data_IF_923056822862
#
_entry.id   IF_923056822862
#
_cell.length_a   1.000
_cell.length_b   1.000
_cell.length_c   1.000
_cell.angle_alpha   90.00
_cell.angle_beta   90.00
_cell.angle_gamma   90.00
#
_symmetry.space_group_name_H-M   'P 1'
#
loop_
_entity.id
_entity.type
_entity.pdbx_description
1 polymer ?
#
# COMPACT_ATOMS: atom_id res chain seq x y z
N UNK A 1 23.44 17.12 -15.76
CA UNK A 1 22.29 17.61 -14.85
C UNK A 1 21.15 17.02 -14.69
N UNK A 2 20.85 16.60 -13.19
CA UNK A 2 20.23 15.67 -12.56
C UNK A 2 18.72 16.06 -12.40
N UNK A 3 17.79 15.37 -12.17
CA UNK A 3 16.13 15.45 -11.52
C UNK A 3 16.57 14.85 -9.90
N UNK A 4 16.54 15.14 -9.02
CA UNK A 4 16.69 15.05 -7.55
C UNK A 4 15.31 14.32 -7.40
N UNK A 5 15.32 13.58 -6.31
CA UNK A 5 14.15 12.54 -6.04
C UNK A 5 13.83 12.85 -4.64
N UNK A 6 12.27 12.93 -3.95
CA UNK A 6 12.37 13.25 -2.30
C UNK A 6 11.00 12.48 -2.30
N UNK A 7 11.01 11.52 -1.12
CA UNK A 7 9.65 11.00 -0.21
C UNK A 7 9.90 10.90 0.50
N UNK A 8 8.62 10.96 1.69
CA UNK A 8 8.06 10.47 2.48
C UNK A 8 8.75 9.23 3.44
N UNK A 9 8.90 8.83 4.69
CA UNK A 9 9.06 7.71 5.28
C UNK A 9 7.77 6.85 5.35
N UNK A 10 6.89 6.85 4.76
CA UNK A 10 5.83 6.33 4.60
C UNK A 10 5.76 5.62 3.41
N UNK A 11 6.81 5.92 2.49
CA UNK A 11 7.81 4.94 1.23
C UNK A 11 8.03 3.64 2.14
N UNK A 12 8.00 3.55 3.25
CA UNK A 12 8.78 1.91 3.86
C UNK A 12 10.37 1.78 2.72
N UNK A 13 11.04 3.23 2.11
CA UNK A 13 12.16 2.66 1.19
C UNK A 13 13.31 2.45 2.49
N UNK A 14 13.88 1.17 2.30
CA UNK A 14 15.04 0.88 3.25
C UNK A 14 16.46 1.99 3.02
N UNK A 15 16.93 2.39 4.29
CA UNK A 15 17.94 3.61 4.15
C UNK A 15 19.28 3.31 3.34
N UNK A 16 19.29 2.04 3.13
CA UNK A 16 20.92 1.42 2.03
C UNK A 16 20.07 1.62 0.90
N UNK A 17 18.93 1.58 0.32
CA UNK A 17 18.63 1.88 -0.68
C UNK A 17 18.11 3.39 -1.36
N UNK A 18 17.34 3.96 -0.08
CA UNK A 18 17.54 5.15 -0.59
C UNK A 18 18.67 5.94 -0.80
N UNK A 19 19.86 5.60 -0.27
CA UNK A 19 21.16 5.84 -0.57
C UNK A 19 22.16 5.63 -1.67
N UNK A 20 21.77 4.49 -2.10
CA UNK A 20 22.34 3.93 -2.93
C UNK A 20 21.67 4.72 -4.12
N UNK A 21 20.24 5.14 -4.35
CA UNK A 21 19.41 5.77 -5.41
C UNK A 21 19.64 7.06 -5.49
N UNK A 22 20.11 7.41 -4.22
CA UNK A 22 20.27 8.88 -4.14
C UNK A 22 18.99 9.51 -3.56
N UNK A 23 17.98 9.29 -3.01
CA UNK A 23 16.89 9.42 -2.93
C UNK A 23 16.53 9.88 -1.56
N UNK A 24 15.92 10.94 -1.44
CA UNK A 24 15.93 11.88 -0.03
C UNK A 24 14.78 11.89 0.87
N UNK A 25 14.52 11.29 1.91
CA UNK A 25 13.79 10.36 2.81
C UNK A 25 13.29 11.91 3.95
N UNK A 26 12.06 11.94 4.02
CA UNK A 26 11.92 12.60 4.76
C UNK A 26 10.58 11.83 5.69
N UNK A 27 11.18 12.34 7.07
CA UNK A 27 10.62 11.12 8.39
C UNK A 27 9.11 12.27 8.51
N UNK A 28 7.72 11.56 8.88
CA UNK A 28 7.33 11.83 9.31
C UNK A 28 7.17 12.08 10.94
N UNK A 29 6.58 12.94 12.16
CA UNK A 29 7.13 13.25 13.24
C UNK A 29 5.68 12.40 13.79
N UNK A 30 5.94 11.77 14.98
CA UNK A 30 5.16 11.26 15.97
C UNK A 30 5.78 11.55 17.33
N UNK A 31 3.93 11.66 18.28
CA UNK A 31 4.47 12.52 19.69
C UNK A 31 3.59 11.45 20.52
N UNK A 32 4.34 11.41 21.36
CA UNK A 32 2.89 10.36 22.11
C UNK A 32 3.82 9.26 22.74
N UNK A 33 3.30 8.02 23.62
CA UNK A 33 3.88 6.66 24.14
C UNK A 33 2.76 5.93 23.81
N UNK A 34 2.78 5.13 23.14
CA UNK A 34 1.97 3.47 23.38
C UNK A 34 0.60 3.94 22.44
N UNK A 35 -0.63 3.94 23.13
CA UNK A 35 -1.60 3.86 22.09
C UNK A 35 -2.11 5.20 22.28
N UNK A 36 -1.68 6.01 22.80
CA UNK A 36 -2.13 7.49 22.94
C UNK A 36 -1.17 8.29 21.80
N UNK A 37 -0.36 7.31 21.27
CA UNK A 37 0.79 7.79 20.46
C UNK A 37 0.04 8.49 18.75
N UNK A 38 0.67 9.71 18.25
CA UNK A 38 0.04 10.68 16.86
C UNK A 38 0.64 10.93 16.45
N UNK A 39 0.64 10.64 14.55
CA UNK A 39 1.62 11.68 14.51
C UNK A 39 1.08 12.35 12.80
N UNK A 40 2.31 13.47 12.73
CA UNK A 40 1.65 14.61 12.02
C UNK A 40 2.78 14.29 10.77
N UNK A 41 2.03 14.75 9.71
CA UNK A 41 2.68 14.72 8.42
C UNK A 41 3.66 16.11 7.86
N UNK A 42 4.23 15.83 7.52
CA UNK A 42 4.99 17.33 7.17
C UNK A 42 4.86 18.59 6.85
N UNK A 43 5.44 19.30 7.39
CA UNK A 43 4.83 20.72 6.75
C UNK A 43 5.00 21.90 5.59
N UNK A 44 4.77 22.97 5.20
CA UNK A 44 5.28 23.51 4.29
C UNK A 44 6.60 24.09 4.44
N UNK A 45 6.54 24.65 5.19
CA UNK A 45 8.32 25.33 5.81
C UNK A 45 9.38 24.29 5.55
N UNK A 46 8.80 23.03 6.21
CA UNK A 46 9.80 22.22 6.08
C UNK A 46 10.41 21.43 4.65
N UNK A 47 9.30 20.92 4.14
CA UNK A 47 9.10 20.54 2.92
C UNK A 47 10.02 22.02 2.03
N UNK A 48 9.53 22.93 2.26
CA UNK A 48 10.38 24.05 1.30
C UNK A 48 11.89 24.44 1.65
N UNK A 49 12.22 23.78 2.64
CA UNK A 49 13.37 24.27 3.14
C UNK A 49 13.91 22.84 2.36
N UNK A 50 13.55 21.64 2.32
CA UNK A 50 14.21 20.52 1.73
C UNK A 50 14.62 20.77 0.55
N UNK A 51 13.37 21.53 -0.58
CA UNK A 51 13.56 21.20 -2.14
C UNK A 51 14.76 22.58 -2.23
N UNK A 52 14.52 23.67 -1.48
CA UNK A 52 14.78 24.97 -2.12
C UNK A 52 17.01 24.21 -1.28
N UNK A 53 17.45 23.73 -0.42
CA UNK A 53 18.49 22.44 -0.60
C UNK A 53 18.71 22.13 -1.19
N UNK A 54 17.88 21.35 -2.24
CA UNK A 54 18.48 19.97 -3.11
C UNK A 54 18.80 20.71 -4.45
N UNK A 55 17.73 22.07 -4.10
CA UNK A 55 18.30 22.87 -5.74
C UNK A 55 19.00 24.03 -5.49
N UNK A 56 19.61 24.22 -4.18
CA UNK A 56 20.61 24.87 -3.89
C UNK A 56 22.01 24.74 -4.42
N UNK A 57 21.93 23.38 -4.53
CA UNK A 57 23.82 22.72 -4.90
C UNK A 57 23.89 23.12 -6.76
N UNK A 58 23.25 23.81 -7.27
CA UNK A 58 23.25 24.50 -8.36
C UNK A 58 23.92 23.09 -9.62
N UNK A 59 22.63 23.24 -10.54
CA UNK A 59 23.16 22.06 -11.96
C UNK A 59 21.93 20.80 -12.04
N UNK A 60 20.82 20.91 -10.94
CA UNK A 60 19.88 19.80 -11.01
C UNK A 60 18.78 20.41 -11.71
N UNK A 61 18.42 20.01 -12.70
CA UNK A 61 17.17 20.20 -13.42
C UNK A 61 15.56 20.24 -12.39
N UNK A 62 15.72 20.05 -11.63
CA UNK A 62 14.18 19.76 -10.76
C UNK A 62 14.50 18.33 -9.76
N UNK A 63 12.74 18.79 -9.26
CA UNK A 63 13.21 17.55 -8.36
C UNK A 63 11.39 16.85 -8.32
N UNK A 64 11.60 15.72 -8.04
CA UNK A 64 10.46 14.93 -8.26
C UNK A 64 10.18 14.36 -6.69
N UNK A 65 8.58 15.17 -5.64
CA UNK A 65 8.50 14.85 -4.77
C UNK A 65 6.83 14.03 -4.68
N UNK A 66 7.39 13.01 -4.21
CA UNK A 66 6.36 11.73 -4.52
C UNK A 66 5.99 11.80 -2.44
N UNK A 67 4.35 11.41 -2.43
CA UNK A 67 3.94 11.52 -0.68
C UNK A 67 3.24 10.39 -0.68
N UNK A 68 2.73 10.33 0.36
CA UNK A 68 1.57 9.79 0.63
C UNK A 68 0.29 10.06 0.10
N UNK A 69 -0.62 9.03 0.05
CA UNK A 69 -2.04 9.81 -0.51
C UNK A 69 -3.09 10.91 -0.15
N UNK A 70 -2.84 12.20 -0.27
CA UNK A 70 -3.85 13.01 0.09
C UNK A 70 -4.54 12.97 1.06
N UNK A 71 -5.48 11.78 0.56
CA UNK A 71 -6.58 11.06 1.31
C UNK A 71 -6.29 10.88 2.59
N UNK A 72 -5.16 10.44 3.47
CA UNK A 72 -4.43 9.83 4.30
C UNK A 72 -3.55 10.91 4.83
N UNK A 73 -3.07 11.79 4.86
CA UNK A 73 -2.04 12.88 4.95
C UNK A 73 -2.41 13.85 3.96
N UNK A 74 -2.14 15.13 4.81
CA UNK A 74 -2.02 16.71 4.30
C UNK A 74 -0.27 16.82 4.21
N UNK A 75 0.66 15.91 3.89
CA UNK A 75 1.52 16.33 3.28
C UNK A 75 1.51 16.15 2.09
N UNK A 76 1.07 16.09 0.96
CA UNK A 76 0.91 16.13 -0.53
C UNK A 76 0.00 17.92 -0.82
N UNK A 77 -0.40 18.44 0.32
CA UNK A 77 -0.91 19.78 -0.15
C UNK A 77 -0.04 20.63 0.57
N UNK A 78 0.64 20.34 1.75
CA UNK A 78 2.14 21.29 1.89
C UNK A 78 2.93 21.21 1.28
N UNK A 79 3.32 20.01 0.38
CA UNK A 79 4.21 19.43 -0.89
C UNK A 79 4.15 20.71 -1.74
N UNK A 80 2.88 20.51 -2.19
CA UNK A 80 1.52 21.54 -3.34
C UNK A 80 2.19 22.74 -2.99
N UNK A 81 2.08 23.38 -2.08
CA UNK A 81 2.19 24.47 -1.14
C UNK A 81 3.67 25.37 -1.33
N UNK A 82 4.25 24.51 -0.89
CA UNK A 82 6.00 24.36 -0.85
C UNK A 82 6.61 24.82 -2.14
N UNK A 83 6.17 23.23 -3.16
CA UNK A 83 6.58 23.67 -4.90
C UNK A 83 6.18 25.11 -5.61
N UNK A 84 4.91 25.68 -5.20
CA UNK A 84 4.75 27.18 -5.45
C UNK A 84 5.37 28.13 -5.38
N UNK A 85 6.75 27.98 -4.46
CA UNK A 85 7.12 29.37 -4.38
C UNK A 85 8.18 28.96 -4.71
N UNK A 86 9.29 27.76 -5.64
CA UNK A 86 10.25 27.36 -6.38
C UNK A 86 10.00 27.52 -7.75
N UNK A 87 9.55 28.02 -8.01
CA UNK A 87 9.44 28.61 -10.03
C UNK A 87 9.10 27.30 -10.82
N UNK A 88 8.30 26.25 -10.66
CA UNK A 88 8.05 24.94 -10.89
C UNK A 88 8.87 24.05 -11.54
N UNK A 89 10.46 24.36 -10.48
CA UNK A 89 11.02 22.79 -10.34
C UNK A 89 10.92 21.86 -9.28
N UNK A 90 9.68 21.61 -9.19
CA UNK A 90 8.92 21.19 -8.30
C UNK A 90 8.28 20.22 -8.75
N UNK A 91 7.89 18.73 -9.08
CA UNK A 91 6.52 18.09 -9.61
C UNK A 91 6.37 17.08 -8.34
N UNK A 92 5.05 17.46 -7.87
CA UNK A 92 4.47 16.89 -6.62
C UNK A 92 3.78 15.89 -6.91
N UNK A 93 4.35 14.91 -6.87
CA UNK A 93 2.75 13.12 -6.87
C UNK A 93 2.21 13.10 -5.61
N UNK A 94 1.14 13.07 -5.85
CA UNK A 94 -0.02 12.39 -4.97
C UNK A 94 -0.07 10.97 -4.89
N UNK A 95 0.88 10.02 -4.72
CA UNK A 95 1.33 9.11 -4.99
C UNK A 95 -0.24 7.84 -4.87
N UNK A 96 -1.38 8.41 -4.24
CA UNK A 96 -2.43 7.83 -4.20
C UNK A 96 -2.64 6.25 -3.51
N UNK A 97 -1.53 6.30 -2.80
CA UNK A 97 -0.72 5.27 -2.33
C UNK A 97 -0.28 4.64 -1.01
N UNK A 98 0.52 4.07 -0.81
CA UNK A 98 1.73 3.86 0.72
C UNK A 98 2.65 2.60 0.38
N UNK A 99 3.42 2.71 1.25
CA UNK A 99 4.72 1.62 1.57
C UNK A 99 5.52 2.03 0.00
N UNK A 100 6.08 0.55 -0.12
CA UNK A 100 7.26 0.25 -1.27
C UNK A 100 6.67 0.31 -2.75
N UNK A 101 4.61 0.91 -2.84
CA UNK A 101 4.74 1.25 -4.31
C UNK A 101 5.47 2.64 -4.23
N UNK A 102 5.16 3.37 -3.07
CA UNK A 102 6.02 4.43 -3.30
C UNK A 102 7.26 4.62 -3.76
N UNK A 103 7.96 3.47 -2.87
CA UNK A 103 9.45 3.49 -2.91
C UNK A 103 10.00 2.93 -3.97
N UNK A 104 8.77 1.79 -4.92
CA UNK A 104 9.17 1.74 -6.15
C UNK A 104 9.10 2.56 -6.91
N UNK A 105 8.29 3.79 -6.98
CA UNK A 105 8.19 4.65 -8.01
C UNK A 105 9.53 5.72 -7.61
N UNK A 106 9.56 6.06 -6.45
CA UNK A 106 10.88 7.34 -6.47
C UNK A 106 12.10 6.46 -6.86
N UNK A 107 12.02 4.94 -6.55
CA UNK A 107 13.53 4.43 -7.65
C UNK A 107 13.08 4.19 -8.80
N UNK A 108 12.01 4.29 -9.48
CA UNK A 108 11.62 3.89 -11.17
C UNK A 108 12.53 5.75 -11.46
N UNK A 109 11.68 6.85 -10.57
CA UNK A 109 11.64 8.22 -10.90
C UNK A 109 13.96 8.38 -10.97
N UNK A 110 14.55 8.08 -9.91
CA UNK A 110 16.00 7.96 -9.63
C UNK A 110 16.78 7.45 -10.51
N UNK A 111 16.13 6.46 -11.18
CA UNK A 111 17.22 5.55 -11.85
C UNK A 111 16.61 6.23 -13.49
N UNK A 112 15.79 6.45 -13.83
CA UNK A 112 15.22 7.36 -14.99
C UNK A 112 16.14 8.82 -15.04
N UNK A 113 16.23 9.55 -13.80
CA UNK A 113 17.21 11.13 -13.25
C UNK A 113 18.68 10.11 -13.90
N UNK A 114 19.02 9.04 -13.38
CA UNK A 114 20.47 8.52 -13.45
C UNK A 114 20.84 8.37 -14.76
N UNK A 115 20.02 7.91 -15.76
CA UNK A 115 19.90 7.66 -17.47
C UNK A 115 19.89 9.03 -18.04
N UNK A 116 20.15 10.11 -17.26
CA UNK A 116 19.57 11.19 -17.86
C UNK A 116 18.73 12.04 -18.36
N UNK A 117 17.24 11.43 -18.25
CA UNK A 117 15.75 11.82 -18.00
C UNK A 117 15.46 13.04 -17.42
N UNK A 118 14.86 13.94 -18.42
CA UNK A 118 14.16 15.32 -18.02
C UNK A 118 13.08 15.11 -16.54
N UNK A 119 12.98 16.05 -16.09
CA UNK A 119 11.66 16.05 -14.97
C UNK A 119 10.57 15.33 -15.19
N UNK A 120 10.01 15.67 -16.47
CA UNK A 120 8.44 15.02 -17.39
C UNK A 120 8.87 13.34 -17.21
N UNK A 121 10.07 13.10 -17.63
CA UNK A 121 10.30 11.84 -18.24
C UNK A 121 10.36 11.04 -16.69
N UNK A 122 11.33 11.76 -15.98
CA UNK A 122 11.23 10.80 -13.98
C UNK A 122 10.02 10.95 -13.48
N UNK A 123 8.97 11.88 -13.32
CA UNK A 123 7.67 12.58 -13.44
C UNK A 123 6.89 10.74 -14.07
N UNK A 124 6.82 10.72 -15.28
CA UNK A 124 6.05 9.93 -15.78
C UNK A 124 6.44 8.22 -15.42
N UNK A 125 7.81 8.11 -15.24
CA UNK A 125 8.23 6.66 -14.87
C UNK A 125 7.91 6.56 -13.37
N UNK A 126 7.58 7.23 -12.27
CA UNK A 126 7.37 7.09 -10.91
C UNK A 126 5.76 7.09 -11.44
N UNK A 127 4.81 7.91 -11.74
CA UNK A 127 3.59 7.69 -12.23
C UNK A 127 2.84 5.89 -13.04
N UNK A 128 3.82 5.72 -13.31
CA UNK A 128 4.00 4.40 -14.35
C UNK A 128 3.91 3.32 -13.17
N UNK A 129 4.95 3.63 -12.37
CA UNK A 129 5.36 2.61 -10.94
C UNK A 129 3.84 2.59 -10.36
N UNK A 130 3.22 4.14 -9.71
CA UNK A 130 1.87 4.02 -9.29
C UNK A 130 1.11 3.34 -9.47
N UNK A 131 0.65 3.23 -10.88
CA UNK A 131 -0.54 3.21 -11.85
C UNK A 131 -0.65 1.55 -11.96
N UNK A 132 0.32 1.06 -12.07
CA UNK A 132 0.54 -0.65 -11.78
C UNK A 132 0.71 -1.06 -10.30
N UNK A 133 0.98 -0.14 -9.01
CA UNK A 133 1.30 -0.12 -7.71
C UNK A 133 0.01 -1.14 -7.24
N UNK A 134 0.34 -1.78 -6.11
CA UNK A 134 -0.80 -2.42 -5.48
C UNK A 134 -0.44 -2.87 -4.12
N UNK A 135 -0.87 -2.75 -2.80
CA UNK A 135 -1.06 -2.51 -1.38
C UNK A 135 -2.16 -3.23 -1.17
N UNK A 136 -1.57 -4.40 0.16
CA UNK A 136 -2.76 -5.00 0.63
C UNK A 136 -2.19 -4.76 2.16
N UNK A 137 -2.91 -4.49 3.18
CA UNK A 137 -1.91 -4.02 4.57
C UNK A 137 -3.47 -4.80 5.23
N UNK A 138 -2.63 -5.95 6.13
CA UNK A 138 -3.18 -6.79 7.25
C UNK A 138 -2.70 -5.78 8.55
N UNK A 139 -3.97 -5.77 9.30
CA UNK A 139 -4.07 -5.20 10.37
C UNK A 139 -4.64 -5.90 11.82
N UNK A 140 -3.82 -5.75 13.11
CA UNK A 140 -4.34 -6.92 14.19
C UNK A 140 -6.12 -6.17 14.84
N UNK A 141 -5.68 -4.80 14.57
CA UNK A 141 -7.01 -3.56 15.15
C UNK A 141 -7.39 -2.57 13.99
N UNK A 142 -8.84 -2.01 13.72
CA UNK A 142 -8.70 -0.95 13.26
C UNK A 142 -8.84 0.07 13.97
N UNK A 143 -8.57 0.07 15.34
CA UNK A 143 -9.50 1.36 16.06
C UNK A 143 -7.97 2.55 16.18
N UNK A 144 -6.90 2.60 15.94
CA UNK A 144 -5.78 3.45 15.59
C UNK A 144 -6.46 3.84 14.32
N UNK A 145 -6.20 3.49 13.49
CA UNK A 145 -6.59 3.87 12.00
C UNK A 145 -8.02 4.61 11.90
N UNK A 146 -9.21 3.84 12.45
CA UNK A 146 -10.55 4.79 13.06
C UNK A 146 -10.41 6.68 13.57
N UNK A 147 -9.21 6.71 14.88
CA UNK A 147 -9.03 7.46 15.62
C UNK A 147 -8.81 7.80 14.82
N UNK A 148 -7.53 7.96 13.52
CA UNK A 148 -6.58 9.00 13.26
C UNK A 148 -7.36 9.78 12.18
N UNK A 149 -8.80 8.88 11.87
CA UNK A 149 -9.62 9.55 10.64
C UNK A 149 -9.20 9.06 9.36
N UNK A 150 -8.66 7.58 9.44
CA UNK A 150 -7.73 7.22 7.53
C UNK A 150 -8.94 6.25 7.68
N UNK A 151 -9.84 6.22 8.41
CA UNK A 151 -10.98 5.21 7.72
C UNK A 151 -12.52 6.18 7.55
N UNK A 152 -13.23 5.38 5.86
CA UNK A 152 -14.58 6.17 5.87
C UNK A 152 -15.56 5.70 7.32
N UNK A 153 -16.54 6.45 7.57
CA UNK A 153 -17.76 6.48 8.29
C UNK A 153 -18.26 4.84 8.28
N UNK A 154 -18.67 4.46 7.15
CA UNK A 154 -18.82 2.87 7.03
C UNK A 154 -17.88 1.99 7.28
N UNK A 155 -16.78 2.41 7.46
CA UNK A 155 -15.43 0.86 7.64
C UNK A 155 -15.25 1.50 9.08
N UNK A 156 -15.51 2.81 9.82
CA UNK A 156 -15.30 2.44 11.19
C UNK A 156 -15.87 1.63 11.74
N UNK A 157 -17.13 1.24 11.45
CA UNK A 157 -18.04 -0.09 12.32
C UNK A 157 -17.19 -1.26 12.42
N UNK A 158 -16.71 -1.28 11.45
CA UNK A 158 -15.75 -2.74 11.71
C UNK A 158 -14.27 -2.87 12.78
N UNK A 159 -13.68 -1.59 13.25
CA UNK A 159 -13.16 -1.48 14.29
C UNK A 159 -14.29 -2.22 15.80
N UNK A 160 -15.45 -2.13 15.23
CA UNK A 160 -15.89 -2.70 16.87
C UNK A 160 -16.15 -4.01 16.87
N UNK A 161 -15.85 -4.71 15.56
CA UNK A 161 -16.13 -6.13 15.40
C UNK A 161 -15.07 -6.84 16.01
N UNK A 162 -15.37 -7.24 17.26
CA UNK A 162 -14.40 -8.30 18.28
C UNK A 162 -14.12 -9.64 17.18
N UNK A 163 -13.12 -9.89 17.09
CA UNK A 163 -12.51 -11.08 15.77
C UNK A 163 -12.79 -10.97 14.66
N UNK A 164 -12.41 -9.65 13.94
CA UNK A 164 -12.16 -9.74 12.63
C UNK A 164 -10.54 -8.80 12.34
N UNK A 165 -10.42 -10.19 11.64
CA UNK A 165 -9.09 -9.56 10.85
C UNK A 165 -8.91 -9.37 9.29
N UNK A 166 -8.99 -7.87 9.69
CA UNK A 166 -9.47 -7.25 7.63
C UNK A 166 -7.88 -7.25 7.04
N UNK A 167 -8.22 -7.30 6.23
CA UNK A 167 -6.94 -6.87 4.78
C UNK A 167 -7.68 -5.83 4.20
N UNK A 168 -7.03 -4.86 4.21
CA UNK A 168 -7.09 -3.34 3.86
C UNK A 168 -6.68 -3.47 2.61
N UNK A 169 -7.22 -2.86 1.51
CA UNK A 169 -5.85 -1.74 0.51
C UNK A 169 -6.16 -0.62 0.13
N UNK A 170 -5.81 -0.25 -1.03
CA UNK A 170 -5.30 1.56 -1.45
C UNK A 170 -6.58 1.31 -3.07
N UNK A 171 -7.73 1.94 -2.65
CA UNK A 171 -7.76 2.08 -3.71
C UNK A 171 -9.22 3.70 -3.92
N UNK A 172 -8.47 4.69 -4.98
CA UNK A 172 -8.85 6.13 -4.86
C UNK A 172 -7.74 6.71 -4.05
N UNK A 173 -6.65 6.18 -3.24
CA UNK A 173 -6.09 6.95 -2.50
C UNK A 173 -6.26 6.64 -0.82
N UNK A 174 -7.91 6.35 -0.73
CA UNK A 174 -8.65 5.52 0.85
C UNK A 174 -8.20 4.32 0.97
N UNK A 175 -7.99 4.00 2.24
CA UNK A 175 -8.00 2.66 2.67
C UNK A 175 -9.33 2.45 2.30
N UNK A 176 -9.40 0.83 1.43
CA UNK A 176 -10.59 -0.08 1.19
C UNK A 176 -10.49 -1.20 1.99
N UNK A 177 -11.21 -2.25 1.90
CA UNK A 177 -11.38 -3.55 2.64
C UNK A 177 -11.37 -4.61 1.54
N UNK A 178 -10.45 -4.81 1.38
CA UNK A 178 -10.15 -6.19 -0.07
C UNK A 178 -10.70 -7.48 0.88
N UNK A 179 -10.86 -7.57 2.14
CA UNK A 179 -11.17 -9.12 3.11
C UNK A 179 -11.30 -9.51 4.20
N UNK A 180 -12.20 -9.89 4.59
CA UNK A 180 -12.29 -10.19 6.31
C UNK A 180 -11.86 -11.35 6.24
N UNK A 181 -10.89 -11.48 7.06
CA UNK A 181 -10.10 -12.87 7.99
C UNK A 181 -10.25 -12.85 9.41
N UNK A 182 -10.33 -13.92 9.88
CA UNK A 182 -10.45 -14.10 11.30
C UNK A 182 -9.40 -14.24 12.13
N UNK A 183 -8.09 -14.90 11.62
CA UNK A 183 -6.77 -15.63 11.56
C UNK A 183 -5.46 -15.31 11.24
N UNK A 184 -4.64 -14.84 11.75
CA UNK A 184 -3.32 -14.46 10.78
C UNK A 184 -2.52 -15.39 10.14
N UNK A 185 -2.55 -16.50 10.26
CA UNK A 185 -2.67 -17.35 8.76
C UNK A 185 -3.47 -17.60 8.00
N UNK A 186 -4.91 -16.98 8.03
CA UNK A 186 -6.07 -17.07 6.80
C UNK A 186 -5.82 -15.74 6.01
N UNK A 187 -5.48 -14.71 7.29
CA UNK A 187 -4.85 -13.06 6.47
C UNK A 187 -3.74 -13.77 5.52
N UNK A 188 -2.36 -14.37 5.76
CA UNK A 188 -1.68 -14.68 5.38
C UNK A 188 -1.75 -15.14 3.99
N UNK A 189 -2.51 -16.38 3.95
CA UNK A 189 -3.06 -16.67 2.98
C UNK A 189 -3.40 -16.61 1.66
N UNK A 190 -4.45 -15.93 2.60
CA UNK A 190 -5.31 -14.57 1.98
C UNK A 190 -4.97 -13.25 1.09
N UNK A 191 -3.40 -12.89 1.33
CA UNK A 191 -2.44 -12.00 0.37
C UNK A 191 -1.76 -12.77 -0.62
N UNK A 192 -1.27 -13.85 -0.13
CA UNK A 192 -0.77 -14.11 -0.87
C UNK A 192 -1.96 -14.78 -2.44
N UNK A 193 -3.15 -15.09 -2.06
CA UNK A 193 -3.95 -15.11 -3.27
C UNK A 193 -4.27 -14.21 -4.23
N UNK A 194 -4.29 -12.55 -2.89
CA UNK A 194 -4.56 -11.83 -3.50
C UNK A 194 -3.36 -11.03 -4.92
N UNK A 195 -2.23 -11.36 -3.88
CA UNK A 195 -0.79 -10.93 -5.24
C UNK A 195 -0.69 -11.91 -6.24
N UNK A 196 -1.39 -12.70 -5.76
CA UNK A 196 -1.63 -14.15 -6.78
C UNK A 196 -2.26 -13.64 -8.36
N UNK A 197 -3.47 -13.15 -8.05
CA UNK A 197 -4.57 -12.88 -8.72
C UNK A 197 -4.12 -11.44 -9.23
N UNK A 198 -3.56 -10.90 -8.56
CA UNK A 198 -3.03 -9.01 -9.21
C UNK A 198 -2.44 -9.44 -10.31
N UNK A 199 -0.62 -10.68 -10.24
CA UNK A 199 -0.05 -10.66 -11.08
C UNK A 199 -1.16 -11.46 -12.28
N UNK A 200 -1.65 -12.35 -12.14
CA UNK A 200 -2.60 -13.07 -13.52
C UNK A 200 -3.22 -11.97 -14.16
N UNK A 201 -4.04 -10.95 -13.31
CA UNK A 201 -4.64 -10.25 -14.10
C UNK A 201 -4.05 -9.21 -15.04
N UNK A 202 -2.30 -8.86 -14.60
CA UNK A 202 -1.53 -8.31 -15.52
C UNK A 202 -1.15 -9.30 -16.79
N UNK A 203 -0.67 -10.39 -16.26
CA UNK A 203 -0.04 -11.57 -17.08
C UNK A 203 -1.27 -11.68 -18.06
N UNK A 204 -2.03 -12.04 -17.64
CA UNK A 204 -3.63 -12.10 -18.99
C UNK A 204 -3.91 -11.26 -20.01
N UNK A 205 -3.79 -10.23 -19.49
CA UNK A 205 -3.93 -8.62 -20.40
C UNK A 205 -2.96 -8.71 -20.93
N UNK A 206 -1.85 -9.52 -20.96
CA UNK A 206 -0.78 -9.47 -22.04
C UNK A 206 -0.45 -10.44 -23.09
N UNK A 207 -1.73 -11.72 -23.18
CA UNK A 207 -1.98 -12.07 -23.96
C UNK A 207 -3.03 -11.87 -24.96
N UNK A 208 -2.09 -11.92 -26.32
CA UNK A 208 -3.31 -11.23 -27.56
C UNK A 208 -4.26 -12.26 -27.57
N UNK A 209 -5.40 -11.24 -27.27
CA UNK A 209 -6.41 -11.75 -27.16
C UNK A 209 -6.81 -12.08 -29.06
N UNK A 210 -6.23 -12.89 -29.66
CA UNK A 210 -6.07 -13.10 -30.98
C UNK A 210 -7.71 -12.96 -31.53
N UNK A 211 -7.79 -12.08 -32.67
CA UNK A 211 -8.58 -11.76 -33.34
C UNK A 211 -9.19 -12.75 -33.76
N UNK A 212 -10.14 -12.89 -33.12
CA UNK A 212 -11.79 -13.83 -33.76
C UNK A 212 -12.22 -13.16 -35.00
N UNK A 213 -11.03 -13.29 -35.93
CA UNK A 213 -11.84 -14.01 -37.41
C UNK A 213 -12.52 -14.75 -37.36
N UNK A 214 -13.87 -14.06 -37.13
CA UNK A 214 -15.12 -15.28 -37.55
C UNK A 214 -14.95 -16.10 -38.51
N UNK A 215 -14.01 -16.68 -38.89
CA UNK A 215 -14.40 -17.59 -40.10
C UNK A 215 -15.66 -17.91 -40.53
N UNK A 216 -16.39 -16.90 -40.72
CA UNK A 216 -18.05 -17.37 -41.00
C UNK A 216 -17.76 -18.71 -41.72
N UNK A 217 -18.04 -19.93 -41.64
CA UNK A 217 -18.23 -21.01 -42.43
C UNK A 217 -19.21 -20.56 -43.58
N UNK A 218 -18.89 -20.69 -44.97
CA UNK A 218 -19.47 -20.49 -46.03
C UNK A 218 -20.82 -21.30 -45.71
N UNK A 219 -21.76 -20.52 -45.46
CA UNK A 219 -23.21 -20.93 -46.09
C UNK A 219 -23.46 -21.52 -46.96
N UNK A 220 -23.53 -22.74 -46.97
CA UNK A 220 -23.48 -24.01 -48.16
C UNK A 220 -24.51 -23.69 -49.30
N UNK A 221 -24.32 -23.07 -50.13
CA UNK A 221 -25.35 -22.62 -51.07
C UNK A 221 -26.82 -23.77 -51.60
N UNK A 222 -27.90 -23.23 -51.76
CA UNK A 222 -29.16 -23.94 -51.90
C UNK A 222 -28.50 -24.56 -53.64
N UNK A 223 -28.95 -25.84 -53.89
CA UNK A 223 -28.83 -25.98 -55.50
C UNK A 223 -29.97 -24.96 -55.93
N UNK A 224 -29.61 -24.50 -56.96
CA UNK A 224 -30.45 -24.05 -58.10
C UNK A 224 -29.76 -24.55 -59.50
N UNK A 225 -30.72 -25.58 -60.12
CA UNK A 225 -30.61 -26.21 -61.55
C UNK A 225 -30.65 -24.98 -62.26
N UNK A 226 -29.08 -25.05 -63.43
CA UNK A 226 -29.18 -24.75 -64.57
C UNK A 226 -27.96 -24.46 -65.16
N UNK A 227 -27.66 -25.48 -66.47
CA UNK A 227 -26.58 -25.56 -66.88
C UNK A 227 -26.20 -24.28 -67.93
N UNK A 228 -25.12 -24.71 -68.55
CA UNK A 228 -24.00 -24.67 -69.27
C UNK A 228 -22.73 -24.41 -69.57
N UNK A 229 -21.88 -24.53 -70.67
CA UNK A 229 -20.90 -24.16 -71.48
C UNK A 229 -19.28 -23.65 -70.67
N UNK A 230 -18.01 -23.89 -71.35
CA UNK A 230 -17.02 -23.88 -71.01
C UNK A 230 -15.82 -23.12 -69.99
N UNK A 231 -14.58 -24.05 -70.18
CA UNK A 231 -13.68 -24.04 -70.52
C UNK A 231 -12.75 -22.71 -71.03
N UNK A 232 -11.34 -23.57 -71.26
CA UNK A 232 -10.30 -22.61 -70.99
C UNK A 232 -9.64 -21.56 -69.84
N UNK A 233 -8.18 -21.46 -69.14
CA UNK A 233 -6.91 -22.19 -69.67
C UNK A 233 -6.03 -21.43 -68.93
N UNK A 234 -4.99 -22.38 -68.11
CA UNK A 234 -3.24 -21.97 -68.41
C UNK A 234 -3.00 -20.69 -67.32
N UNK A 235 -1.90 -20.19 -66.86
CA UNK A 235 -0.58 -20.99 -66.94
C UNK A 235 0.05 -20.07 -65.68
N UNK A 236 0.79 -20.47 -64.36
CA UNK A 236 2.23 -21.30 -64.20
C UNK A 236 2.68 -19.77 -65.18
N UNK A 237 4.05 -19.78 -64.01
CA UNK A 237 5.43 -19.33 -63.84
C UNK A 237 5.79 -18.28 -62.90
N UNK A 238 6.11 -18.95 -61.61
CA UNK A 238 7.92 -18.90 -61.48
C UNK A 238 8.50 -17.69 -61.42
N UNK A 239 9.83 -17.38 -60.35
CA UNK A 239 10.31 -16.59 -60.03
C UNK A 239 11.76 -16.51 -60.95
N UNK A 240 12.38 -15.46 -60.34
CA UNK A 240 13.25 -16.25 -59.41
C UNK A 240 13.93 -14.85 -58.17
N UNK A 241 14.18 -15.17 -57.21
CA UNK A 241 15.53 -15.42 -56.18
C UNK A 241 16.47 -14.20 -55.98
N UNK A 242 16.65 -13.33 -55.76
CA UNK A 242 18.15 -13.40 -54.72
C UNK A 242 18.54 -13.03 -52.97
N UNK A 243 18.35 -13.87 -52.00
CA UNK A 243 19.13 -13.63 -50.85
C UNK A 243 21.01 -12.81 -50.96
N UNK A 244 20.80 -12.15 -49.51
CA UNK A 244 21.45 -13.18 -48.65
C UNK A 244 21.02 -12.96 -46.94
N UNK A 245 21.12 -14.01 -46.25
CA UNK A 245 21.93 -14.76 -45.54
C UNK A 245 22.51 -14.25 -44.21
N UNK A 246 21.96 -14.30 -43.04
CA UNK A 246 22.49 -15.15 -42.04
C UNK A 246 23.59 -14.79 -41.34
N UNK A 247 23.50 -14.81 -39.96
CA UNK A 247 24.75 -15.06 -38.85
C UNK A 247 23.96 -15.32 -37.19
N UNK A 248 24.20 -16.78 -36.92
CA UNK A 248 23.83 -16.81 -35.75
C UNK A 248 25.56 -16.90 -34.97
N UNK A 249 25.65 -16.11 -33.48
CA UNK A 249 26.65 -16.73 -32.32
C UNK A 249 25.87 -16.21 -31.71
N UNK A 250 25.63 -17.92 -30.39
CA UNK A 250 25.30 -17.44 -28.83
C UNK A 250 26.94 -17.64 -28.20
N UNK A 251 26.47 -17.20 -27.00
CA UNK A 251 27.63 -17.68 -25.67
C UNK A 251 26.86 -17.26 -24.45
N UNK A 252 26.42 -18.27 -23.37
CA UNK A 252 26.67 -18.88 -22.59
C UNK A 252 27.88 -17.50 -21.38
N UNK A 253 27.08 -16.89 -20.60
CA UNK A 253 28.03 -17.16 -19.29
C UNK A 253 27.77 -16.76 -17.63
N UNK A 254 27.71 -17.87 -17.51
CA UNK A 254 27.32 -18.10 -15.82
C UNK A 254 28.96 -17.45 -15.38
N UNK A 255 28.93 -16.79 -14.16
CA UNK A 255 30.04 -15.97 -13.28
C UNK A 255 29.56 -16.73 -12.28
N UNK A 256 30.71 -17.63 -11.18
CA UNK A 256 30.33 -18.16 -9.76
C UNK A 256 30.29 -17.12 -8.87
N UNK A 257 30.28 -17.42 -7.82
CA UNK A 257 30.03 -17.11 -6.67
C UNK A 257 31.98 -17.78 -6.21
N UNK A 258 32.70 -16.73 -5.53
CA UNK A 258 33.60 -17.27 -4.42
C UNK A 258 33.39 -16.59 -3.10
N UNK A 259 33.55 -17.57 -2.27
CA UNK A 259 33.93 -16.67 -0.22
C UNK A 259 35.43 -17.39 -0.27
N UNK A 260 35.51 -15.88 0.21
CA UNK A 260 36.75 -16.26 1.44
C UNK A 260 38.18 -15.73 1.51
N UNK A 261 38.41 -14.53 2.17
CA UNK A 261 39.37 -14.90 3.51
C UNK A 261 40.93 -13.98 3.26
N UNK A 262 41.30 -12.68 4.44
CA UNK A 262 42.13 -12.55 4.79
C UNK A 262 42.63 -11.18 4.42
N UNK A 263 42.52 -10.17 4.87
CA UNK A 263 43.45 -9.72 6.27
C UNK A 263 44.85 -9.19 5.35
N UNK A 264 45.39 -8.33 5.63
CA UNK A 264 47.10 -7.99 5.99
C UNK A 264 47.05 -6.30 6.32
N UNK A 265 47.24 -6.13 7.38
CA UNK A 265 47.88 -5.25 8.20
C UNK A 265 48.65 -4.40 7.18
N UNK A 266 49.10 -2.63 7.64
CA UNK A 266 50.14 -2.07 7.51
C UNK A 266 50.14 -0.94 8.17
N UNK A 267 50.94 -1.26 9.66
CA UNK A 267 51.05 -0.23 10.29
C UNK A 267 51.84 1.35 9.97
N UNK A 268 52.10 2.23 10.86
CA UNK A 268 53.14 3.06 11.27
C UNK A 268 52.61 4.67 10.72
N UNK A 269 52.64 5.56 11.69
CA UNK A 269 53.17 5.17 13.24
C UNK A 269 53.35 7.03 12.94
N UNK A 270 53.79 7.35 14.52
CA UNK A 270 53.78 8.90 15.13
C UNK A 270 52.44 9.78 15.34
N UNK A 271 52.76 10.25 16.45
CA UNK A 271 53.05 11.33 17.50
C UNK A 271 53.07 12.01 17.59
N UNK A 272 52.80 13.02 18.79
CA UNK A 272 53.03 13.44 20.03
C UNK A 272 51.89 14.08 21.06
N UNK A 273 51.64 13.73 22.04
CA UNK A 273 51.71 14.17 23.25
C UNK A 273 51.32 15.81 23.24
N UNK A 274 50.18 16.38 24.11
CA UNK A 274 50.42 17.28 25.31
C UNK A 274 49.40 17.55 26.31
N UNK A 275 49.45 18.12 27.71
CA UNK A 275 48.80 18.08 28.34
C UNK A 275 47.65 18.44 28.86
N UNK A 276 47.02 18.31 29.59
CA UNK A 276 46.78 18.69 31.13
C UNK A 276 45.87 19.50 31.10
N UNK A 277 45.11 20.16 32.37
CA UNK A 277 44.60 20.95 32.85
C UNK A 277 43.19 20.76 33.68
N UNK A 278 43.32 20.81 34.85
CA UNK A 278 42.53 21.13 35.75
C UNK A 278 42.12 22.42 35.74
N UNK A 279 40.57 22.69 36.58
CA UNK A 279 40.57 24.34 37.26
C UNK A 279 38.82 24.52 37.41
N UNK A 280 38.87 24.86 38.37
CA UNK A 280 37.67 25.17 38.88
C UNK A 280 37.40 26.42 38.87
N UNK A 281 36.33 26.83 39.46
CA UNK A 281 34.94 27.98 40.63
C UNK A 281 35.22 29.56 39.88
N UNK A 282 33.99 29.79 40.41
CA UNK A 282 33.72 30.98 40.88
C UNK A 282 32.95 32.25 40.70
N UNK A 283 31.56 32.15 40.72
CA UNK A 283 30.79 33.61 41.12
C UNK A 283 30.74 34.73 40.05
N UNK A 284 29.23 34.86 40.09
CA UNK A 284 28.65 36.05 40.62
C UNK A 284 27.14 36.63 40.72
N UNK A 285 26.85 36.53 41.69
CA UNK A 285 25.42 37.10 42.20
C UNK A 285 24.46 37.96 41.60
N UNK A 286 23.07 38.11 41.26
CA UNK A 286 22.01 39.00 41.17
C UNK A 286 20.36 38.80 42.02
N UNK A 287 20.15 38.70 43.24
CA UNK A 287 19.08 38.93 43.79
C UNK A 287 17.79 40.06 43.41
N UNK A 288 16.58 39.49 43.30
CA UNK A 288 15.69 40.34 43.67
C UNK A 288 13.95 39.59 43.35
N UNK A 289 13.49 39.54 44.99
CA UNK A 289 12.92 39.66 45.48
C UNK A 289 11.09 39.85 44.56
N UNK A 290 10.50 38.86 44.56
CA UNK A 290 8.78 39.41 45.00
C UNK A 290 7.73 38.52 45.53
N UNK A 291 7.24 39.06 46.97
CA UNK A 291 6.75 38.47 47.51
C UNK A 291 5.26 39.61 47.95
N UNK A 292 3.92 38.90 48.10
CA UNK A 292 3.15 39.65 48.61
C UNK A 292 2.01 40.41 47.58
N UNK A 293 0.58 41.11 47.96
CA UNK A 293 -0.25 40.89 48.78
C UNK A 293 -1.53 40.78 48.28
N UNK A 294 -2.41 39.87 49.39
CA UNK A 294 -3.38 39.46 49.67
C UNK A 294 -4.67 40.62 48.86
N UNK A 295 -5.80 40.16 48.51
CA UNK A 295 -7.22 41.22 48.77
C UNK A 295 -8.59 40.59 48.83
N UNK A 296 -8.64 39.71 49.65
CA UNK A 296 -10.71 39.73 49.79
C UNK A 296 -11.19 41.07 49.94
N UNK A 297 -12.36 41.09 49.67
CA UNK A 297 -13.64 42.11 50.12
C UNK A 297 -14.61 41.35 50.03
N UNK A 298 -15.74 41.18 50.91
CA UNK A 298 -17.51 41.07 50.68
C UNK A 298 -18.34 41.63 50.46
N UNK A 299 -19.52 41.11 50.46
CA UNK A 299 -20.61 41.68 50.80
C UNK A 299 -21.54 43.00 49.54
N UNK A 300 -23.14 42.34 49.79
CA UNK A 300 -24.15 41.89 49.78
C UNK A 300 -25.63 42.45 49.23
N UNK A 301 -26.12 41.53 49.66
CA UNK A 301 -27.97 41.61 49.16
C UNK A 301 -28.61 42.14 48.04
N UNK A 302 -29.78 41.29 47.41
CA UNK A 302 -31.18 40.58 48.52
C UNK A 302 -32.44 40.75 46.82
N UNK A 303 -33.05 39.77 47.19
CA UNK A 303 -34.60 39.61 46.89
C UNK A 303 -35.32 38.88 45.88
N UNK A 304 -35.72 37.96 46.13
CA UNK A 304 -37.06 36.84 46.57
C UNK A 304 -37.97 36.55 45.41
N UNK A 305 -37.78 34.99 45.46
CA UNK A 305 -39.26 34.39 45.51
C UNK A 305 -40.46 34.06 44.25
N UNK A 306 -40.85 32.61 43.94
CA UNK A 306 -41.95 32.39 43.87
C UNK A 306 -41.93 31.68 42.32
N UNK A 307 -42.12 30.46 42.04
CA UNK A 307 -42.90 29.74 42.84
C UNK A 307 -42.37 27.93 42.03
N UNK A 308 -43.14 26.94 42.74
CA UNK A 308 -43.48 25.88 42.91
C UNK A 308 -42.79 24.43 42.05
N UNK A 309 -42.59 23.48 42.84
CA UNK A 309 -42.09 22.03 42.36
C UNK A 309 -43.40 21.07 42.65
N UNK A 310 -43.26 19.84 42.97
CA UNK A 310 -42.57 19.05 42.17
C UNK A 310 -43.00 17.63 41.55
N UNK A 311 -42.88 16.95 40.65
CA UNK A 311 -42.73 15.31 41.17
C UNK A 311 -42.45 14.36 39.99
N UNK A 312 -41.56 13.23 39.98
CA UNK A 312 -41.35 12.16 39.29
C UNK A 312 -42.22 10.98 38.90
N UNK A 313 -42.25 9.97 38.10
CA UNK A 313 -42.99 9.09 37.72
C UNK A 313 -42.62 7.96 38.41
N UNK A 314 -43.45 7.13 39.27
CA UNK A 314 -43.24 5.80 39.77
C UNK A 314 -43.32 4.62 39.28
N UNK A 315 -42.49 4.17 39.16
CA UNK A 315 -42.58 2.58 39.26
C UNK A 315 -43.76 1.55 39.73
N UNK A 316 -44.75 1.38 39.46
CA UNK A 316 -45.64 0.29 40.07
C UNK A 316 -45.98 -1.60 39.49
N UNK A 317 -46.01 -1.91 40.10
CA UNK A 317 -45.51 -3.33 39.43
C UNK A 317 -47.58 -4.06 40.51
N UNK A 318 -47.53 -5.19 40.02
CA UNK A 318 -48.67 -5.79 40.72
C UNK A 318 -49.15 -7.21 40.29
N UNK A 319 -49.17 -8.60 40.37
CA UNK A 319 -50.14 -9.01 40.64
C UNK A 319 -50.54 -10.76 40.00
N UNK A 320 -50.25 -11.88 40.44
CA UNK A 320 -50.29 -12.86 39.90
C UNK A 320 -51.47 -13.90 40.31
N UNK A 321 -51.77 -14.47 39.26
CA UNK A 321 -52.76 -15.16 40.10
C UNK A 321 -52.66 -16.97 39.35
N UNK A 322 -52.78 -18.35 39.33
CA UNK A 322 -52.76 -19.29 39.01
C UNK A 322 -53.61 -19.34 37.60
N UNK A 323 -53.65 -20.04 36.91
CA UNK A 323 -54.33 -21.77 36.24
C UNK A 323 -53.41 -22.43 34.96
N UNK A 324 -53.82 -23.95 35.35
CA UNK A 324 -53.37 -24.60 35.07
C UNK A 324 -54.77 -24.65 33.19
N UNK A 325 -53.93 -24.66 31.98
CA UNK A 325 -54.17 -25.18 30.82
C UNK A 325 -53.50 -25.99 29.61
N UNK A 326 -54.01 -26.89 28.86
CA UNK A 326 -53.00 -27.69 27.99
C UNK A 326 -53.79 -27.11 27.03
N UNK A 327 -52.76 -27.54 25.62
CA UNK A 327 -52.83 -27.05 24.63
C UNK A 327 -52.12 -26.02 23.38
N UNK A 328 -50.99 -25.69 22.29
CA UNK A 328 -50.89 -26.87 21.39
C UNK A 328 -49.57 -26.70 20.81
N UNK A 329 -48.93 -27.42 20.41
CA UNK A 329 -47.51 -27.11 19.80
C UNK A 329 -47.83 -26.13 17.87
N UNK A 330 -46.56 -24.99 18.08
CA UNK A 330 -46.75 -24.75 16.70
C UNK A 330 -45.44 -25.42 15.39
N UNK A 331 -46.30 -26.14 14.98
CA UNK A 331 -45.23 -26.96 14.14
C UNK A 331 -44.60 -26.42 12.50
N UNK A 332 -45.31 -24.89 12.62
CA UNK A 332 -45.14 -23.87 11.56
C UNK A 332 -44.21 -22.74 11.44
N UNK A 333 -44.07 -22.65 12.54
CA UNK A 333 -42.44 -21.56 12.63
C UNK A 333 -41.13 -22.67 12.14
N UNK A 334 -41.34 -24.03 12.78
CA UNK A 334 -39.44 -24.59 12.71
C UNK A 334 -39.64 -25.00 10.81
N UNK A 335 -40.34 -24.50 9.75
CA UNK A 335 -40.66 -24.98 8.68
C UNK A 335 -40.02 -23.91 8.08
N UNK A 336 -40.50 -22.83 8.16
CA UNK A 336 -39.93 -21.48 7.68
C UNK A 336 -38.70 -21.18 8.00
N UNK A 337 -38.04 -21.24 8.83
CA UNK A 337 -36.69 -21.42 9.29
C UNK A 337 -35.99 -22.34 8.87
N UNK A 338 -36.03 -23.35 8.48
CA UNK A 338 -35.49 -24.55 7.73
C UNK A 338 -35.44 -24.33 6.14
N UNK A 339 -36.82 -23.79 5.69
CA UNK A 339 -37.08 -23.40 4.28
C UNK A 339 -35.52 -22.28 3.76
N UNK A 340 -35.58 -21.22 4.66
CA UNK A 340 -34.78 -19.78 4.39
C UNK A 340 -33.53 -20.45 4.51
N UNK A 341 -32.75 -21.21 5.75
CA UNK A 341 -31.33 -21.80 5.92
C UNK A 341 -31.07 -22.56 4.67
N UNK A 342 -32.28 -23.81 4.09
CA UNK A 342 -32.02 -24.42 2.96
C UNK A 342 -31.44 -23.46 1.51
N UNK A 343 -32.42 -22.26 1.43
CA UNK A 343 -32.28 -21.28 0.31
C UNK A 343 -30.82 -20.89 0.54
N UNK A 344 -30.59 -20.38 1.39
CA UNK A 344 -29.18 -19.73 1.62
C UNK A 344 -28.33 -20.73 1.54
N UNK A 345 -28.49 -22.03 1.91
CA UNK A 345 -27.53 -22.95 1.47
C UNK A 345 -26.87 -23.61 0.55
N UNK A 346 -27.93 -23.18 -0.41
CA UNK A 346 -28.23 -23.71 -1.71
C UNK A 346 -27.16 -22.78 -2.50
N UNK A 347 -27.90 -21.28 -2.46
CA UNK A 347 -27.04 -20.50 -3.16
C UNK A 347 -25.65 -20.32 -2.76
N UNK A 348 -25.19 -20.77 -1.08
CA UNK A 348 -23.99 -20.65 -1.08
C UNK A 348 -22.97 -21.73 -2.08
N UNK A 349 -23.25 -22.68 -1.84
CA UNK A 349 -23.18 -23.93 -2.85
C UNK A 349 -23.03 -23.79 -4.48
N UNK A 350 -23.91 -22.98 -4.62
CA UNK A 350 -23.83 -22.29 -6.18
C UNK A 350 -22.71 -22.11 -6.09
N UNK A 351 -23.03 -20.91 -5.36
CA UNK A 351 -21.67 -19.74 -5.54
C UNK A 351 -20.20 -20.14 -5.41
N UNK A 352 -20.25 -21.08 -4.61
CA UNK A 352 -19.16 -22.03 -4.37
C UNK A 352 -18.27 -22.79 -5.27
N UNK A 353 -19.50 -23.83 -6.00
CA UNK A 353 -19.54 -24.49 -7.27
C UNK A 353 -18.96 -23.67 -8.29
N UNK A 354 -19.45 -22.11 -8.46
CA UNK A 354 -19.10 -21.50 -9.91
C UNK A 354 -17.60 -20.38 -9.24
N UNK A 355 -17.60 -20.25 -8.13
CA UNK A 355 -15.79 -20.38 -7.79
C UNK A 355 -15.10 -21.06 -8.25
N UNK A 356 -15.50 -22.10 -7.86
CA UNK A 356 -14.47 -23.60 -8.13
C UNK A 356 -14.14 -23.70 -9.80
N UNK A 357 -15.26 -23.88 -10.43
CA UNK A 357 -15.42 -23.91 -11.85
C UNK A 357 -14.39 -22.97 -12.38
N UNK A 358 -14.40 -21.57 -12.17
CA UNK A 358 -13.71 -20.51 -12.51
C UNK A 358 -12.38 -20.80 -12.12
N UNK A 359 -11.65 -21.20 -11.16
CA UNK A 359 -10.26 -21.09 -10.44
C UNK A 359 -9.84 -23.29 -11.18
N UNK A 360 -11.04 -23.79 -11.86
CA UNK A 360 -10.64 -24.84 -12.55
C UNK A 360 -10.54 -24.37 -13.63
N UNK A 361 -11.01 -23.82 -14.20
CA UNK A 361 -11.18 -22.96 -15.64
C UNK A 361 -9.64 -22.30 -15.87
N UNK A 362 -9.09 -21.70 -15.19
CA UNK A 362 -8.04 -20.65 -14.77
C UNK A 362 -6.69 -21.19 -15.07
N UNK A 363 -6.38 -20.86 -16.73
CA UNK A 363 -4.72 -20.94 -17.05
C UNK A 363 -3.85 -21.20 -15.87
N UNK A 364 -2.95 -22.09 -15.52
CA UNK A 364 -2.13 -22.35 -14.51
C UNK A 364 -1.26 -21.02 -14.45
N UNK A 365 -0.63 -20.46 -13.07
CA UNK A 365 0.17 -19.11 -13.34
C UNK A 365 1.57 -19.32 -14.43
N UNK A 366 2.27 -20.46 -13.95
CA UNK A 366 3.28 -21.21 -15.18
C UNK A 366 3.18 -21.05 -17.07
N UNK A 367 1.82 -20.84 -16.91
CA UNK A 367 1.64 -21.22 -18.01
C UNK A 367 1.11 -19.37 -19.02
N UNK A 368 1.30 -18.94 -18.26
CA UNK A 368 0.63 -17.26 -18.65
C UNK A 368 2.25 -16.40 -19.06
N UNK A 369 1.88 -15.48 -19.93
CA UNK A 369 3.20 -14.44 -19.83
C UNK A 369 3.65 -13.78 -18.71
N UNK A 370 5.78 -13.91 -18.58
CA UNK A 370 6.13 -13.65 -17.55
C UNK A 370 6.29 -11.82 -17.81
N UNK A 371 5.58 -11.41 -16.35
CA UNK A 371 5.64 -9.93 -16.34
C UNK A 371 6.83 -9.61 -14.89
N UNK A 372 7.58 -8.95 -15.14
CA UNK A 372 8.47 -8.39 -14.40
C UNK A 372 7.82 -7.64 -13.16
N UNK A 373 7.86 -7.78 -11.97
CA UNK A 373 7.22 -7.09 -10.57
C UNK A 373 8.41 -7.13 -9.79
N UNK A 374 8.38 -5.89 -8.66
CA UNK A 374 8.73 -5.98 -7.81
C UNK A 374 7.98 -5.98 -6.54
N UNK A 375 7.95 -7.44 -5.82
CA UNK A 375 7.38 -7.74 -4.40
C UNK A 375 8.34 -6.96 -3.59
N UNK A 376 7.37 -6.83 -2.41
CA UNK A 376 8.10 -6.35 -1.21
C UNK A 376 6.81 -6.54 -0.06
N UNK A 377 7.46 -7.32 0.85
CA UNK A 377 7.09 -7.54 1.88
C UNK A 377 7.12 -6.88 3.62
N UNK A 378 6.16 -6.38 3.86
CA UNK A 378 6.43 -5.56 4.89
C UNK A 378 5.73 -5.74 6.20
N UNK A 379 6.77 -5.15 7.40
CA UNK A 379 6.22 -5.66 8.79
C UNK A 379 6.12 -4.56 9.67
N UNK A 380 5.01 -4.86 11.10
CA UNK A 380 5.70 -4.19 11.69
C UNK A 380 5.91 -5.38 13.14
N UNK A 381 6.97 -5.52 14.25
CA UNK A 381 7.38 -6.20 15.10
C UNK A 381 6.41 -7.99 14.53
N UNK A 382 6.84 -8.01 13.60
CA UNK A 382 6.04 -9.36 12.89
C UNK A 382 7.41 -9.83 11.91
N UNK A 383 8.74 -9.80 11.84
CA UNK A 383 9.93 -10.58 11.26
C UNK A 383 9.35 -11.87 10.87
N UNK A 384 9.43 -12.81 11.72
CA UNK A 384 8.93 -13.97 11.32
C UNK A 384 7.80 -14.60 10.74
N UNK A 385 7.07 -13.93 10.93
CA UNK A 385 5.79 -14.01 9.92
C UNK A 385 5.63 -13.95 8.64
N UNK A 386 6.49 -12.03 8.47
CA UNK A 386 7.02 -11.76 6.94
C UNK A 386 7.98 -12.88 6.20
N UNK A 387 8.66 -13.01 6.66
CA UNK A 387 9.40 -14.15 6.37
C UNK A 387 9.04 -15.75 5.82
N UNK A 388 7.97 -16.08 6.91
CA UNK A 388 7.02 -16.95 6.29
C UNK A 388 5.91 -16.17 5.18
N UNK A 389 5.59 -14.94 5.10
CA UNK A 389 4.82 -14.85 3.85
C UNK A 389 5.43 -14.57 2.82
N UNK A 390 6.94 -14.09 2.77
CA UNK A 390 7.94 -14.66 1.76
C UNK A 390 7.99 -15.42 1.31
N UNK A 391 8.24 -16.58 1.45
CA UNK A 391 8.78 -17.60 1.23
C UNK A 391 7.11 -18.54 0.75
N UNK A 392 6.23 -18.57 1.06
CA UNK A 392 4.72 -18.32 0.53
C UNK A 392 4.95 -18.09 -0.68
N UNK A 393 5.09 -16.67 -0.90
CA UNK A 393 4.76 -15.93 -2.20
C UNK A 393 6.01 -16.13 -3.38
N UNK A 394 7.57 -16.56 -2.61
CA UNK A 394 8.27 -16.88 -3.82
C UNK A 394 7.78 -18.19 -4.27
N UNK A 395 7.04 -19.16 -3.87
CA UNK A 395 6.86 -20.25 -3.93
C UNK A 395 5.94 -20.20 -5.44
N UNK A 396 4.99 -19.72 -5.27
CA UNK A 396 3.65 -19.19 -5.88
C UNK A 396 3.99 -17.98 -6.95
N UNK A 397 5.17 -17.34 -6.74
CA UNK A 397 5.26 -16.20 -7.73
C UNK A 397 6.86 -16.08 -8.10
N UNK A 398 7.68 -17.53 -8.76
CA UNK A 398 9.01 -17.78 -8.90
C UNK A 398 9.37 -16.93 -9.44
N UNK A 399 9.06 -16.31 -10.67
CA UNK A 399 9.49 -15.17 -11.88
C UNK A 399 9.17 -13.74 -11.30
N UNK A 400 8.42 -13.55 -10.37
CA UNK A 400 8.81 -11.87 -9.58
C UNK A 400 10.25 -12.01 -8.74
N UNK A 401 10.74 -10.27 -9.30
CA UNK A 401 11.44 -10.06 -8.27
C UNK A 401 11.15 -9.35 -7.11
N UNK A 402 11.26 -10.21 -6.24
CA UNK A 402 10.77 -10.27 -4.78
C UNK A 402 11.77 -9.56 -4.25
N UNK A 403 11.47 -8.45 -3.44
CA UNK A 403 12.65 -7.33 -3.64
C UNK A 403 13.64 -7.71 -2.12
N UNK A 404 12.64 -7.46 -0.91
CA UNK A 404 12.81 -7.58 0.32
C UNK A 404 11.63 -7.66 1.18
N UNK A 405 12.06 -8.26 2.53
CA UNK A 405 11.32 -7.61 3.74
C UNK A 405 11.53 -6.31 4.07
N UNK A 406 10.51 -5.67 4.11
CA UNK A 406 11.10 -4.47 4.87
C UNK A 406 9.95 -3.81 6.11
N UNK A 407 11.10 -2.90 7.20
CA UNK A 407 10.16 -2.61 8.06
C UNK A 407 8.92 -1.32 7.63
N UNK A 408 7.80 -1.60 8.19
CA UNK A 408 6.50 -0.63 8.03
C UNK A 408 7.19 0.80 9.05
N UNK A 409 7.63 2.07 8.44
CA UNK A 409 7.92 3.10 9.14
C UNK A 409 7.18 3.57 10.53
N UNK A 410 8.19 3.90 11.02
CA UNK A 410 7.45 4.33 12.44
C UNK A 410 6.11 5.33 12.59
N UNK A 411 6.07 6.00 11.52
CA UNK A 411 4.82 7.01 11.46
C UNK A 411 3.69 6.08 11.16
N UNK A 412 4.14 5.17 10.07
CA UNK A 412 2.98 4.37 9.82
C UNK A 412 2.54 2.86 10.93
N UNK A 413 3.87 2.50 11.61
CA UNK A 413 3.65 1.68 12.55
C UNK A 413 2.51 2.35 13.59
N UNK A 414 2.42 3.40 14.37
CA UNK A 414 1.43 4.26 15.06
C UNK A 414 0.18 3.99 14.74
N UNK A 415 -0.61 3.75 13.59
CA UNK A 415 -1.90 3.45 12.87
C UNK A 415 -2.11 2.14 12.48
N UNK A 416 -0.99 1.09 11.91
CA UNK A 416 -1.17 -0.24 11.44
C UNK A 416 -1.29 -1.15 13.06
N UNK A 417 -0.39 -1.01 14.01
CA UNK A 417 -0.04 -1.27 15.72
C UNK A 417 0.79 -2.18 15.10
N UNK A 418 1.30 -2.92 16.46
CA UNK A 418 2.18 -4.15 16.35
C UNK A 418 1.86 -5.56 15.45
N UNK A 419 2.55 -6.35 15.15
CA UNK A 419 2.33 -7.47 14.01
C UNK A 419 1.13 -7.25 13.32
N UNK A 420 1.28 -5.81 12.45
CA UNK A 420 0.88 -5.77 11.04
C UNK A 420 1.71 -6.47 9.70
N UNK A 421 1.07 -6.72 8.80
CA UNK A 421 1.84 -7.09 7.47
C UNK A 421 1.70 -6.66 6.20
N UNK A 422 2.01 -6.51 5.49
CA UNK A 422 1.32 -5.62 4.23
C UNK A 422 2.26 -6.83 2.49
N UNK A 423 1.97 -6.41 1.84
CA UNK A 423 2.28 -6.78 0.50
C UNK A 423 1.62 -5.74 -0.44
N UNK A 424 3.10 -5.21 -1.40
CA UNK A 424 3.19 -4.35 -2.24
C UNK A 424 4.02 -4.57 -3.36
N UNK A 425 3.04 -4.85 -4.54
CA UNK A 425 3.72 -5.08 -5.87
C UNK A 425 3.52 -4.18 -7.24
N UNK A 426 4.45 -3.76 -7.95
CA UNK A 426 4.90 -2.81 -8.44
C UNK A 426 5.36 -3.41 -9.75
N UNK A 427 4.75 -3.16 -11.17
CA UNK A 427 5.61 -3.43 -12.31
C UNK A 427 6.46 -2.74 -12.60
N UNK A 428 8.06 -3.59 -13.42
CA UNK A 428 9.09 -2.85 -13.06
C UNK A 428 9.10 -1.81 -15.00
#
# INVERSE_FOLDING_TARGET
>A
MSVLVVTDSSACLPPALAAEYGITVLDFHAEGEGDEETTAGLGALELTACYARLLERGGDDGVVALHISKELSGTWSSASQAAAVLDGRVEVIDTMSGGMVIGQAAIAAARCADEGGSLDECRGAAQHAIDTGQLWLFVNRLDTLARGGRLTAGQRLLSTALAIKPIMHLAGGRLELAAKTRTRSKAMERMVTLATNAYRDVAEALVPTGSTEQSEAPEAPEPSDEADTAAEDAELAVGPTAGPAAREAGADTVVPADDGVQAADRHGGHGTDDEGGTGTADDADGADDADRADRDVSDDEDGEDTSETPDRPRIFNFGGRDRSEKGEKPEKAEKADKSEKSEKSDKSEHERLRLRRRAEEQVPLRDLPRVPMHLAVHHREAEDAAEELRANLREQLPECVVISVVDISHAMAVHTGPGALAVSMVQD
#
